data_IF_737814896245
#
_entry.id   IF_737814896245
#
_cell.length_a   1.000
_cell.length_b   1.000
_cell.length_c   1.000
_cell.angle_alpha   90.00
_cell.angle_beta   90.00
_cell.angle_gamma   90.00
#
_symmetry.space_group_name_H-M   'P 1'
#
loop_
_entity.id
_entity.type
_entity.pdbx_description
1 polymer ?
#
# COMPACT_ATOMS: atom_id res chain seq x y z
N UNK A 1 -25.03 -16.22 64.94
CA UNK A 1 -25.69 -16.79 63.36
C UNK A 1 -24.85 -16.07 62.42
N UNK A 2 -24.30 -17.36 61.73
CA UNK A 2 -22.94 -17.16 60.63
C UNK A 2 -23.06 -16.26 59.68
N UNK A 3 -22.14 -15.51 58.63
CA UNK A 3 -21.53 -16.08 57.83
C UNK A 3 -19.71 -15.29 57.61
N UNK A 4 -19.12 -15.93 57.34
CA UNK A 4 -17.50 -15.38 56.43
C UNK A 4 -17.95 -15.67 55.03
N UNK A 5 -17.97 -14.47 54.31
CA UNK A 5 -17.89 -15.14 52.88
C UNK A 5 -17.14 -13.70 51.93
N UNK A 6 -16.29 -14.11 51.48
CA UNK A 6 -15.42 -13.84 50.01
C UNK A 6 -15.47 -12.35 50.12
N UNK A 7 -13.51 -12.30 50.47
CA UNK A 7 -12.46 -11.37 49.21
C UNK A 7 -12.60 -11.77 47.73
N UNK A 8 -13.42 -10.98 47.26
CA UNK A 8 -13.43 -11.32 45.55
C UNK A 8 -14.71 -10.38 45.03
N UNK A 9 -13.46 -9.03 45.18
CA UNK A 9 -14.32 -7.67 44.09
C UNK A 9 -13.03 -6.88 43.51
N UNK A 10 -12.13 -6.97 43.52
CA UNK A 10 -10.24 -6.65 43.41
C UNK A 10 -10.15 -6.88 41.93
N UNK A 11 -10.91 -7.95 41.06
CA UNK A 11 -10.43 -8.52 39.55
C UNK A 11 -11.18 -7.57 38.62
N UNK A 12 -12.25 -7.19 38.98
CA UNK A 12 -12.56 -6.12 37.98
C UNK A 12 -12.25 -4.60 37.10
N UNK A 13 -11.14 -4.76 37.92
CA UNK A 13 -10.38 -3.33 37.50
C UNK A 13 -9.49 -3.49 37.12
N UNK A 14 -8.94 -4.89 37.12
CA UNK A 14 -7.50 -5.51 35.79
C UNK A 14 -8.23 -5.85 34.54
N UNK A 15 -9.19 -6.61 34.53
CA UNK A 15 -10.19 -6.61 33.76
C UNK A 15 -10.70 -5.67 32.65
N UNK A 16 -10.55 -4.19 32.84
CA UNK A 16 -10.63 -2.86 31.91
C UNK A 16 -9.70 -2.27 32.02
N UNK A 17 -8.14 -2.52 31.86
CA UNK A 17 -6.99 -2.19 32.18
C UNK A 17 -6.07 -3.25 30.89
N UNK A 18 -6.89 -4.15 30.38
CA UNK A 18 -6.14 -5.07 29.57
C UNK A 18 -6.79 -5.06 27.71
N UNK A 19 -7.30 -4.22 28.15
CA UNK A 19 -7.61 -4.04 26.46
C UNK A 19 -7.30 -2.65 25.75
N UNK A 20 -6.16 -1.91 26.18
CA UNK A 20 -5.05 -1.24 25.16
C UNK A 20 -4.33 -2.47 24.82
N UNK A 21 -4.47 -3.43 23.91
CA UNK A 21 -3.74 -4.21 22.93
C UNK A 21 -3.43 -3.33 21.86
N UNK A 22 -2.65 -2.44 22.22
CA UNK A 22 -1.55 -1.98 21.23
C UNK A 22 -2.06 -2.96 20.15
N UNK A 23 -2.56 -2.77 18.87
CA UNK A 23 -2.73 -3.08 17.76
C UNK A 23 -1.29 -3.43 17.46
N UNK A 24 -0.76 -4.82 16.53
CA UNK A 24 0.67 -4.77 17.07
C UNK A 24 0.66 -3.85 15.26
N UNK A 25 2.29 -3.46 15.43
CA UNK A 25 2.52 -2.30 14.34
C UNK A 25 2.72 -2.71 13.52
N UNK A 26 1.93 -3.72 12.80
CA UNK A 26 1.98 -4.19 11.31
C UNK A 26 1.19 -3.43 10.29
N UNK A 27 1.62 -3.16 9.42
CA UNK A 27 0.86 -2.74 8.27
C UNK A 27 -0.71 -2.72 8.76
N UNK A 28 -1.47 -1.62 8.29
CA UNK A 28 -2.66 -1.19 7.98
C UNK A 28 -3.49 -2.06 7.06
N UNK A 29 -4.90 -2.68 7.75
CA UNK A 29 -5.37 -3.79 6.29
C UNK A 29 -5.63 -2.79 4.83
N UNK A 30 -5.69 -3.51 4.03
CA UNK A 30 -5.89 -2.91 2.36
C UNK A 30 -7.46 -3.26 2.29
N UNK A 31 -8.38 -2.24 2.45
CA UNK A 31 -9.31 -2.12 2.18
C UNK A 31 -10.11 -3.25 1.39
N UNK A 32 -11.07 -3.81 1.72
CA UNK A 32 -11.65 -4.96 0.63
C UNK A 32 -12.41 -4.57 -0.60
N UNK A 33 -12.19 -5.52 -1.25
CA UNK A 33 -13.27 -4.98 -2.77
C UNK A 33 -11.46 -5.05 -4.05
N UNK A 34 -10.51 -4.86 -3.40
CA UNK A 34 -9.02 -4.58 -4.56
C UNK A 34 -8.29 -6.15 -4.42
N UNK A 35 -8.30 -5.96 -6.15
CA UNK A 35 -7.16 -7.64 -6.50
C UNK A 35 -5.78 -6.81 -6.22
N UNK A 36 -4.92 -7.47 -5.21
CA UNK A 36 -3.48 -7.19 -4.94
C UNK A 36 -2.86 -8.07 -6.30
N UNK A 37 -2.23 -6.86 -6.89
CA UNK A 37 -0.95 -7.30 -7.54
C UNK A 37 0.44 -7.96 -6.76
N UNK A 38 1.57 -8.58 -7.63
CA UNK A 38 2.67 -8.30 -6.84
C UNK A 38 3.48 -7.41 -6.55
N UNK A 39 4.07 -7.74 -5.49
CA UNK A 39 4.99 -6.34 -5.15
C UNK A 39 5.94 -6.58 -6.21
N UNK A 40 6.44 -5.17 -6.27
CA UNK A 40 7.66 -4.21 -7.34
C UNK A 40 8.40 -3.70 -6.35
N UNK A 41 9.74 -4.19 -6.67
CA UNK A 41 10.58 -3.63 -5.45
C UNK A 41 11.31 -2.33 -6.64
N UNK A 42 11.69 -1.53 -5.77
CA UNK A 42 12.58 -0.40 -6.71
C UNK A 42 13.53 0.15 -5.81
N UNK A 43 14.97 0.59 -6.51
CA UNK A 43 16.13 0.94 -5.68
C UNK A 43 15.88 2.70 -5.93
N UNK A 44 14.67 3.26 -6.58
CA UNK A 44 15.16 4.84 -6.43
C UNK A 44 13.92 5.07 -5.78
N UNK A 45 13.83 6.47 -4.94
CA UNK A 45 13.56 7.08 -4.03
C UNK A 45 12.17 8.05 -5.14
N UNK A 46 12.27 8.23 -6.07
CA UNK A 46 11.69 9.09 -6.75
C UNK A 46 10.87 8.26 -7.85
N UNK A 47 10.86 6.80 -7.94
CA UNK A 47 10.43 6.03 -8.80
C UNK A 47 9.00 6.39 -9.09
N UNK A 48 8.70 7.04 -10.81
CA UNK A 48 7.63 6.97 -11.13
C UNK A 48 6.70 5.68 -11.68
N UNK A 49 5.97 5.44 -11.52
CA UNK A 49 4.91 4.31 -11.81
C UNK A 49 4.13 4.32 -12.35
N UNK A 50 4.77 3.50 -14.15
CA UNK A 50 3.20 3.73 -15.08
C UNK A 50 2.45 2.52 -15.26
N UNK A 51 1.46 3.07 -15.18
CA UNK A 51 0.27 1.74 -15.31
C UNK A 51 -0.48 1.74 -16.64
N UNK A 52 -0.14 0.88 -17.25
CA UNK A 52 -0.92 0.87 -18.63
C UNK A 52 -2.30 -0.19 -18.55
N UNK A 53 -3.14 0.59 -19.41
CA UNK A 53 -4.62 -0.12 -19.21
C UNK A 53 -4.71 -0.48 -20.95
N UNK A 54 -5.64 -1.43 -21.00
CA UNK A 54 -6.12 -1.70 -22.41
C UNK A 54 -6.70 -1.35 -22.86
N UNK A 55 -7.13 -0.39 -22.72
CA UNK A 55 -8.50 0.93 -23.32
C UNK A 55 -7.77 2.29 -22.91
N UNK A 56 -7.93 3.07 -24.09
CA UNK A 56 -8.17 4.67 -23.23
C UNK A 56 -9.07 4.77 -22.36
N UNK A 57 -8.63 5.61 -20.84
CA UNK A 57 -9.59 6.22 -19.80
C UNK A 57 -9.84 7.54 -20.18
N UNK A 58 -11.22 8.01 -19.43
CA UNK A 58 -12.05 9.17 -19.55
C UNK A 58 -11.05 10.23 -18.07
N UNK A 59 -10.37 11.07 -19.40
CA UNK A 59 -9.65 11.84 -18.55
C UNK A 59 -10.15 12.89 -17.61
N UNK A 60 -11.51 12.85 -17.48
CA UNK A 60 -12.34 13.63 -16.49
C UNK A 60 -12.05 12.61 -15.36
N UNK A 61 -11.90 11.37 -15.25
CA UNK A 61 -12.03 10.29 -14.14
C UNK A 61 -10.50 10.14 -13.71
N UNK A 62 -9.46 10.86 -14.12
CA UNK A 62 -8.68 10.53 -13.73
C UNK A 62 -7.72 11.72 -12.89
N UNK A 63 -7.94 11.14 -11.59
CA UNK A 63 -7.65 12.13 -10.56
C UNK A 63 -7.24 11.52 -9.32
N UNK A 64 -6.85 12.17 -8.42
CA UNK A 64 -6.25 11.91 -7.16
C UNK A 64 -7.51 10.60 -6.04
N UNK A 65 -8.50 10.86 -6.41
CA UNK A 65 -9.53 10.07 -5.92
C UNK A 65 -9.47 8.53 -6.66
N UNK A 66 -9.29 8.70 -7.79
CA UNK A 66 -9.53 6.83 -8.19
C UNK A 66 -8.03 6.37 -8.49
N UNK A 67 -6.71 7.67 -8.69
CA UNK A 67 -5.56 6.86 -8.37
C UNK A 67 -4.78 7.17 -7.16
N UNK A 68 -4.40 6.85 -6.31
CA UNK A 68 -3.69 7.54 -5.43
C UNK A 68 -2.47 6.33 -4.38
N UNK A 69 -1.63 6.98 -3.96
CA UNK A 69 -0.11 6.31 -3.34
C UNK A 69 -1.00 6.33 -1.98
N UNK A 70 -0.80 4.69 -0.95
CA UNK A 70 -0.76 5.55 0.36
C UNK A 70 0.78 4.96 0.75
N UNK A 71 1.11 5.18 2.50
CA UNK A 71 2.50 4.58 3.14
C UNK A 71 1.69 3.12 3.75
N UNK A 72 2.27 2.44 4.41
CA UNK A 72 1.63 1.03 4.84
C UNK A 72 0.58 1.08 6.20
N UNK A 73 0.79 2.77 6.55
CA UNK A 73 -0.81 2.66 7.31
C UNK A 73 -1.63 3.63 6.67
N UNK A 74 -2.01 3.62 5.54
CA UNK A 74 -2.80 3.71 4.41
C UNK A 74 -2.88 4.83 4.72
N UNK A 75 -2.03 5.98 5.24
CA UNK A 75 -1.99 7.81 4.76
C UNK A 75 -1.80 8.34 3.50
N UNK A 76 -1.97 8.39 3.00
CA UNK A 76 -2.05 9.17 1.58
C UNK A 76 -0.78 10.14 1.28
N UNK A 77 -0.15 9.67 -0.08
CA UNK A 77 1.22 10.18 -0.27
C UNK A 77 1.04 11.23 -1.56
N UNK A 78 1.34 11.98 -1.22
CA UNK A 78 1.29 13.07 -2.45
C UNK A 78 1.86 12.73 -3.86
N UNK A 79 1.25 12.65 -4.98
CA UNK A 79 1.33 12.43 -6.04
C UNK A 79 0.91 13.25 -7.29
N UNK A 80 1.35 13.38 -8.00
CA UNK A 80 1.14 13.75 -9.43
C UNK A 80 0.92 12.86 -10.71
N UNK A 81 -0.33 13.21 -11.47
CA UNK A 81 -0.89 12.18 -12.24
C UNK A 81 -0.35 12.64 -13.82
N UNK A 82 0.10 12.15 -14.72
CA UNK A 82 0.65 12.53 -16.10
C UNK A 82 -0.48 11.43 -16.82
N UNK A 83 -1.50 11.49 -17.40
CA UNK A 83 -2.13 10.66 -18.51
C UNK A 83 -0.97 10.62 -19.75
N UNK A 84 -1.01 9.93 -20.59
CA UNK A 84 0.05 9.57 -21.77
C UNK A 84 -1.28 9.89 -22.64
N UNK A 85 -0.60 10.55 -24.04
CA UNK A 85 -1.63 11.41 -25.19
C UNK A 85 -2.55 10.51 -25.28
N UNK A 86 -2.74 9.10 -25.43
CA UNK A 86 -3.47 8.31 -25.72
C UNK A 86 -4.61 7.96 -24.45
N UNK A 87 -3.90 8.31 -24.08
CA UNK A 87 -5.13 8.22 -22.26
C UNK A 87 -5.14 6.29 -22.09
N UNK A 88 -3.89 5.74 -22.54
CA UNK A 88 -3.88 4.45 -22.58
C UNK A 88 -2.98 4.19 -21.04
N UNK A 89 -2.15 5.18 -20.78
CA UNK A 89 -1.33 5.12 -19.48
C UNK A 89 -1.77 6.33 -18.44
N UNK A 90 -1.09 5.64 -17.30
CA UNK A 90 -1.14 7.21 -16.46
C UNK A 90 0.49 6.89 -16.26
N UNK A 91 0.74 8.31 -15.73
CA UNK A 91 2.10 7.77 -14.93
C UNK A 91 1.93 9.17 -13.55
N UNK A 92 2.49 8.02 -12.18
CA UNK A 92 1.92 8.60 -11.44
C UNK A 92 3.35 8.54 -10.61
N UNK A 93 3.40 10.01 -10.51
CA UNK A 93 5.00 10.21 -9.87
C UNK A 93 4.74 11.25 -8.24
N UNK A 94 5.73 10.74 -7.46
CA UNK A 94 5.47 11.10 -5.63
C UNK A 94 6.05 12.47 -5.90
N UNK A 95 5.08 13.36 -5.20
CA UNK A 95 5.58 15.12 -5.21
C UNK A 95 6.97 14.84 -3.99
N UNK A 96 7.33 14.25 -3.57
CA UNK A 96 8.46 13.92 -2.46
C UNK A 96 8.91 12.78 -2.54
N UNK A 97 10.61 12.63 -2.75
CA UNK A 97 11.03 11.56 -2.62
C UNK A 97 10.18 10.14 -1.69
N UNK A 98 9.82 9.03 -2.09
CA UNK A 98 9.67 7.68 -0.98
C UNK A 98 10.67 7.83 0.54
N UNK A 99 9.89 7.66 1.17
CA UNK A 99 11.03 6.99 2.60
C UNK A 99 11.69 5.65 2.23
N UNK A 100 13.23 5.84 2.66
CA UNK A 100 13.22 3.85 2.37
C UNK A 100 13.13 3.51 3.59
N UNK A 101 12.90 1.71 3.13
CA UNK A 101 12.46 0.98 3.88
C UNK A 101 10.85 1.15 4.05
N UNK A 102 10.31 1.81 3.32
CA UNK A 102 9.00 1.55 3.74
C UNK A 102 8.41 1.12 2.71
N UNK A 103 7.02 0.45 2.98
CA UNK A 103 6.20 0.15 1.82
C UNK A 103 5.18 0.81 1.55
N UNK A 104 5.10 1.00 0.12
CA UNK A 104 3.72 1.62 -0.04
C UNK A 104 2.71 1.04 -1.02
N UNK A 105 1.53 1.58 -1.23
CA UNK A 105 0.56 1.05 -1.89
C UNK A 105 -0.07 1.58 -2.87
N UNK A 106 -0.29 1.52 -4.69
CA UNK A 106 -0.70 2.21 -5.39
C UNK A 106 -2.31 1.62 -5.64
N UNK A 107 -3.62 2.94 -5.23
CA UNK A 107 -4.95 1.70 -5.44
C UNK A 107 -5.21 2.89 -6.93
N UNK A 108 -6.16 1.79 -7.41
CA UNK A 108 -6.66 2.50 -8.48
C UNK A 108 -8.36 1.97 -8.18
N UNK A 109 -9.15 2.51 -8.64
CA UNK A 109 -10.39 2.56 -7.61
C UNK A 109 -11.17 2.28 -8.99
N UNK A 110 -12.63 1.42 -8.37
CA UNK A 110 -13.47 1.16 -10.06
C UNK A 110 -14.27 2.80 -10.10
N UNK A 111 -13.73 3.72 -9.85
CA UNK A 111 -14.27 5.02 -10.41
C UNK A 111 -13.68 5.81 -11.80
N UNK A 112 -12.61 5.01 -11.91
CA UNK A 112 -11.88 5.57 -13.10
C UNK A 112 -12.33 4.24 -14.41
N UNK A 113 -13.18 5.39 -15.51
CA UNK A 113 -13.99 4.75 -16.21
C UNK A 113 -13.13 4.59 -17.61
N UNK A 114 -13.52 3.81 -18.50
CA UNK A 114 -12.91 4.15 -19.98
C UNK A 114 -13.70 5.14 -20.50
N UNK A 115 -13.49 5.88 -21.99
CA UNK A 115 -13.11 6.94 -22.56
C UNK A 115 -14.78 6.17 -23.55
N UNK A 116 -14.69 5.26 -23.79
CA UNK A 116 -15.80 4.84 -24.72
C UNK A 116 -17.03 3.70 -23.47
N UNK A 117 -17.74 4.48 -23.09
CA UNK A 117 -19.10 3.76 -22.79
C UNK A 117 -18.74 4.01 -21.05
N UNK A 118 -18.17 4.30 -20.56
CA UNK A 118 -17.94 4.75 -19.16
C UNK A 118 -17.95 3.34 -18.39
N UNK A 119 -17.44 2.22 -18.82
CA UNK A 119 -17.51 0.59 -18.26
C UNK A 119 -15.74 0.98 -16.87
N UNK A 120 -16.60 0.69 -15.93
CA UNK A 120 -15.19 0.32 -15.20
C UNK A 120 -14.65 -0.66 -15.11
N UNK A 121 -13.07 -0.35 -15.45
CA UNK A 121 -11.53 -1.10 -15.67
C UNK A 121 -11.74 -2.50 -15.05
N UNK A 122 -11.21 -3.22 -15.05
CA UNK A 122 -11.05 -4.49 -14.13
C UNK A 122 -10.05 -4.34 -12.95
N UNK A 123 -10.33 -5.26 -12.16
CA UNK A 123 -10.88 -4.73 -10.91
C UNK A 123 -9.46 -4.23 -10.13
N UNK A 124 -10.66 -3.29 -8.69
CA UNK A 124 -9.48 -2.54 -8.35
C UNK A 124 -7.78 -2.92 -7.56
N UNK A 125 -6.70 -2.14 -8.30
CA UNK A 125 -5.39 -2.80 -8.26
C UNK A 125 -4.47 -2.26 -6.58
N UNK A 126 -4.08 -3.15 -6.15
CA UNK A 126 -2.85 -2.95 -4.84
C UNK A 126 -1.56 -2.87 -5.64
N UNK A 127 -0.34 -2.17 -5.95
CA UNK A 127 0.63 -2.32 -6.05
C UNK A 127 1.61 -2.09 -4.53
N UNK A 128 2.41 -3.48 -4.47
CA UNK A 128 3.02 -2.61 -3.13
C UNK A 128 4.60 -2.14 -4.03
N UNK A 129 5.13 -1.02 -3.33
CA UNK A 129 6.47 -0.44 -3.69
C UNK A 129 7.21 -0.67 -2.28
N UNK A 130 8.11 -1.63 -2.59
CA UNK A 130 8.67 -1.74 -1.46
C UNK A 130 10.06 -0.86 -2.20
N UNK A 131 10.58 -0.14 -1.08
CA UNK A 131 11.79 0.74 -1.80
C UNK A 131 12.63 0.41 -0.56
N UNK A 132 13.81 -0.79 -0.87
CA UNK A 132 14.72 -1.45 -0.28
C UNK A 132 15.89 -0.60 -0.72
N UNK A 133 16.65 0.03 -0.29
CA UNK A 133 17.83 0.60 -1.07
C UNK A 133 19.22 -0.24 -0.09
N UNK A 134 18.72 -1.56 0.44
CA UNK A 134 19.75 -2.35 0.96
C UNK A 134 19.52 -3.26 -0.38
N UNK A 135 18.38 -3.98 -1.27
CA UNK A 135 18.37 -4.92 -2.02
C UNK A 135 19.81 -5.00 -3.06
N UNK A 136 20.48 -3.74 -3.07
CA UNK A 136 21.88 -3.94 -3.79
C UNK A 136 23.31 -4.88 -3.17
N UNK A 137 22.82 -4.48 -1.93
CA UNK A 137 24.02 -4.81 -0.75
C UNK A 137 23.72 -6.77 -1.14
N UNK A 138 22.38 -7.07 -1.10
CA UNK A 138 22.46 -8.42 -0.41
C UNK A 138 22.32 -9.24 -1.65
N UNK A 139 22.45 -8.53 -3.38
CA UNK A 139 22.56 -9.14 -4.55
C UNK A 139 24.04 -9.47 -4.49
N UNK A 140 25.01 -8.40 -4.59
CA UNK A 140 25.84 -8.13 -4.21
C UNK A 140 27.09 -9.13 -3.66
N UNK A 141 26.43 -9.43 -2.09
CA UNK A 141 27.16 -10.71 -1.35
C UNK A 141 27.02 -12.22 -1.77
N UNK A 142 26.01 -12.53 -2.99
CA UNK A 142 25.69 -13.60 -3.25
C UNK A 142 25.97 -13.99 -3.78
N UNK A 143 26.56 -13.41 -5.26
CA UNK A 143 27.84 -13.40 -6.34
C UNK A 143 29.06 -13.78 -5.90
N UNK A 144 29.28 -13.36 -5.34
CA UNK A 144 31.10 -13.22 -4.37
C UNK A 144 31.08 -14.60 -3.61
N UNK A 145 30.20 -15.49 -3.57
CA UNK A 145 30.48 -17.01 -3.23
C UNK A 145 30.34 -18.07 -4.54
N UNK A 146 31.08 -17.66 -4.85
CA UNK A 146 31.51 -19.13 -5.51
C UNK A 146 32.22 -19.84 -4.78
N UNK A 147 31.99 -21.50 -4.78
CA UNK A 147 32.98 -22.56 -3.90
C UNK A 147 34.58 -23.09 -4.76
N UNK A 148 35.02 -22.92 -4.17
CA UNK A 148 36.58 -23.52 -4.66
C UNK A 148 36.31 -25.05 -5.23
N UNK A 149 37.08 -25.12 -6.33
CA UNK A 149 37.50 -26.36 -7.23
C UNK A 149 37.75 -27.22 -6.77
#
# INVERSE_FOLDING_TARGET
MNTKRKLITITLLFAFFALLQAAPAGAAPIPSGFKVWPLKTADDLGKTWTIKFNMPLDPATINSQNIYVTDDKNQPVATVLSPSPDSAAVAVTPASPYTPEKEYRLFITSGLTSAKGGLPLHPPVVVYPSLSPTAKLKLSRYQARTPPS
#
